data_IF_883918288120
#
_entry.id   IF_883918288120
#
_cell.length_a   1.000
_cell.length_b   1.000
_cell.length_c   1.000
_cell.angle_alpha   90.00
_cell.angle_beta   90.00
_cell.angle_gamma   90.00
#
_symmetry.space_group_name_H-M   'P 1'
#
loop_
_entity.id
_entity.type
_entity.pdbx_description
1 polymer ?
#
# COMPACT_ATOMS: atom_id res chain seq x y z
N UNK A 1 -24.46 14.04 -19.18
CA UNK A 1 -23.25 13.94 -20.74
C UNK A 1 -22.79 12.91 -21.10
N UNK A 2 -22.42 12.29 -22.11
CA UNK A 2 -22.18 11.54 -23.49
C UNK A 2 -20.66 10.99 -22.66
N UNK A 3 -21.22 9.43 -21.66
CA UNK A 3 -19.69 8.29 -21.14
C UNK A 3 -18.78 8.18 -23.07
N UNK A 4 -18.23 9.00 -23.39
CA UNK A 4 -17.16 8.33 -24.53
C UNK A 4 -16.64 7.07 -23.56
N UNK A 5 -16.97 5.87 -24.34
CA UNK A 5 -16.11 4.40 -24.22
C UNK A 5 -14.93 4.92 -24.18
N UNK A 6 -13.96 4.22 -23.34
CA UNK A 6 -12.35 3.92 -23.57
C UNK A 6 -11.91 3.59 -24.67
N UNK A 7 -11.19 4.45 -25.52
CA UNK A 7 -10.80 4.32 -26.60
C UNK A 7 -9.71 3.60 -26.46
N UNK A 8 -9.77 2.01 -27.12
CA UNK A 8 -8.89 0.99 -26.77
C UNK A 8 -7.12 1.45 -27.90
N UNK A 9 -6.72 1.32 -26.29
CA UNK A 9 -5.10 1.80 -26.34
C UNK A 9 -4.06 1.18 -27.28
N UNK A 10 -3.97 0.99 -28.44
CA UNK A 10 -3.07 -0.42 -29.38
C UNK A 10 -1.99 0.38 -29.52
N UNK A 11 -0.61 -0.07 -28.10
CA UNK A 11 0.36 0.36 -28.58
C UNK A 11 1.53 -0.31 -29.41
N UNK A 12 2.06 -0.11 -30.44
CA UNK A 12 2.66 -0.78 -31.25
C UNK A 12 4.63 -0.55 -31.01
N UNK A 13 5.12 -1.70 -30.81
CA UNK A 13 6.13 -1.34 -30.01
C UNK A 13 7.16 -1.22 -31.13
N UNK A 14 6.67 -1.85 -32.35
CA UNK A 14 7.39 -1.59 -33.47
C UNK A 14 7.29 -0.42 -34.67
N UNK A 15 6.52 -0.16 -33.80
CA UNK A 15 6.49 1.42 -34.74
C UNK A 15 7.18 2.66 -34.15
N UNK A 16 8.14 3.41 -35.22
CA UNK A 16 8.88 4.59 -34.41
C UNK A 16 8.12 5.49 -33.71
N UNK A 17 7.24 5.38 -33.54
CA UNK A 17 6.11 6.23 -32.43
C UNK A 17 6.85 6.86 -30.89
N UNK A 18 7.02 7.46 -30.53
CA UNK A 18 6.78 7.80 -28.99
C UNK A 18 6.31 7.26 -28.25
N UNK A 19 7.26 5.70 -27.28
CA UNK A 19 6.31 5.36 -26.10
C UNK A 19 5.75 6.33 -25.03
N UNK A 20 4.58 6.52 -24.95
CA UNK A 20 3.99 7.25 -23.49
C UNK A 20 5.02 7.13 -22.31
N UNK A 21 5.08 7.52 -21.00
CA UNK A 21 6.33 7.85 -20.35
C UNK A 21 6.01 6.40 -19.20
N UNK A 22 4.77 6.66 -19.20
CA UNK A 22 4.40 5.70 -17.92
C UNK A 22 4.36 4.06 -18.21
N UNK A 23 4.27 3.89 -19.95
CA UNK A 23 4.94 2.96 -19.91
C UNK A 23 5.77 2.24 -19.96
N UNK A 24 7.04 3.25 -20.59
CA UNK A 24 8.59 3.31 -20.67
C UNK A 24 9.08 3.17 -19.00
N UNK A 25 8.47 3.64 -18.19
CA UNK A 25 8.70 3.78 -16.30
C UNK A 25 8.47 2.05 -16.19
N UNK A 26 7.31 1.81 -16.47
CA UNK A 26 6.66 0.41 -15.95
C UNK A 26 7.80 -0.79 -16.74
N UNK A 27 7.82 -0.73 -18.26
CA UNK A 27 9.15 -1.70 -18.92
C UNK A 27 10.16 -1.76 -17.87
N UNK A 28 10.64 -0.65 -17.57
CA UNK A 28 11.85 -0.34 -16.98
C UNK A 28 11.86 -0.87 -15.54
N UNK A 29 11.02 -0.65 -14.76
CA UNK A 29 10.92 -1.44 -13.82
C UNK A 29 10.56 -2.70 -13.86
N UNK A 30 10.32 -3.01 -14.54
CA UNK A 30 10.20 -4.53 -14.63
C UNK A 30 11.13 -5.05 -15.18
N UNK A 31 12.23 -4.43 -16.26
CA UNK A 31 13.57 -5.30 -16.40
C UNK A 31 14.66 -5.07 -15.26
N UNK A 32 14.30 -4.07 -14.27
CA UNK A 32 15.33 -3.98 -13.13
C UNK A 32 14.79 -5.05 -11.90
N UNK A 33 13.40 -5.11 -12.47
CA UNK A 33 13.48 -6.34 -10.91
C UNK A 33 14.04 -7.37 -11.55
N UNK A 34 13.65 -8.17 -12.93
CA UNK A 34 14.54 -9.23 -13.31
C UNK A 34 15.90 -9.10 -12.95
N UNK A 35 16.39 -8.24 -13.18
CA UNK A 35 18.10 -8.12 -13.01
C UNK A 35 18.50 -8.31 -12.05
N UNK A 36 17.84 -8.44 -10.56
CA UNK A 36 18.24 -8.08 -9.20
C UNK A 36 17.21 -8.63 -8.56
N UNK A 37 16.85 -9.74 -7.35
CA UNK A 37 16.28 -9.76 -6.77
C UNK A 37 15.95 -9.15 -5.32
N UNK A 38 15.42 -9.43 -4.64
CA UNK A 38 14.37 -8.36 -3.71
C UNK A 38 15.10 -8.49 -2.16
N UNK A 39 16.48 -9.53 -2.28
CA UNK A 39 17.08 -9.93 -1.34
C UNK A 39 18.54 -8.69 -1.26
N UNK A 40 18.87 -9.23 -2.31
CA UNK A 40 20.11 -8.52 -3.21
C UNK A 40 20.13 -6.99 -3.22
N UNK A 41 19.11 -6.71 -3.54
CA UNK A 41 18.63 -5.11 -4.02
C UNK A 41 18.30 -4.70 -2.41
N UNK A 42 18.27 -5.60 -1.36
CA UNK A 42 17.95 -4.56 0.02
C UNK A 42 16.36 -3.62 -0.18
N UNK A 43 15.47 -4.50 -0.73
CA UNK A 43 14.00 -4.40 -0.84
C UNK A 43 12.69 -5.34 -0.56
N UNK A 44 13.52 -5.88 0.42
CA UNK A 44 12.50 -7.09 0.85
C UNK A 44 11.82 -6.09 2.31
N UNK A 45 10.66 -6.50 1.87
CA UNK A 45 9.15 -6.12 2.54
C UNK A 45 8.99 -7.37 3.49
N UNK A 46 8.38 -6.62 4.99
CA UNK A 46 7.91 -8.08 5.81
C UNK A 46 6.60 -7.66 6.03
N UNK A 47 5.66 -8.57 6.54
CA UNK A 47 4.31 -8.26 6.84
C UNK A 47 4.00 -9.59 8.41
N UNK A 48 3.21 -9.38 9.05
CA UNK A 48 2.63 -9.99 9.89
C UNK A 48 2.13 -10.94 9.90
N UNK A 49 2.45 -12.56 10.07
CA UNK A 49 2.04 -13.74 9.71
C UNK A 49 0.45 -14.02 9.53
N UNK A 50 -0.36 -12.82 10.40
CA UNK A 50 -1.84 -13.12 10.86
C UNK A 50 -2.58 -11.56 9.78
N UNK A 51 -1.71 -10.92 9.16
CA UNK A 51 -2.24 -10.29 8.11
C UNK A 51 -1.88 -11.16 7.07
N UNK A 52 -1.12 -11.55 6.61
CA UNK A 52 -0.59 -12.36 5.07
C UNK A 52 -1.79 -13.37 5.06
N UNK A 53 -2.60 -14.27 6.30
CA UNK A 53 -3.41 -15.01 6.04
C UNK A 53 -4.51 -14.84 5.66
N UNK A 54 -4.89 -13.95 6.61
CA UNK A 54 -6.52 -13.38 6.95
C UNK A 54 -6.68 -11.86 6.33
N UNK A 55 -5.39 -11.02 6.03
CA UNK A 55 -5.56 -9.71 5.85
C UNK A 55 -6.73 -8.58 6.34
N UNK A 56 -5.95 -7.19 6.22
CA UNK A 56 -7.21 -6.28 7.01
C UNK A 56 -8.24 -5.71 5.90
N UNK A 57 -9.28 -5.42 6.50
CA UNK A 57 -10.46 -4.91 5.53
C UNK A 57 -9.91 -4.39 4.43
N UNK A 58 -10.67 -4.36 3.37
CA UNK A 58 -10.79 -3.41 2.18
C UNK A 58 -11.74 -2.51 1.84
N UNK A 59 -12.61 -2.58 2.83
CA UNK A 59 -13.82 -1.85 2.76
C UNK A 59 -13.81 -1.07 4.44
N UNK A 60 -14.56 0.33 4.66
CA UNK A 60 -15.13 0.00 6.25
C UNK A 60 -16.28 -0.86 6.52
N UNK A 61 -15.72 -1.86 7.89
CA UNK A 61 -16.35 -2.87 8.13
C UNK A 61 -18.04 -2.86 8.98
N UNK A 62 -17.70 -1.07 9.50
CA UNK A 62 -19.16 -0.64 9.89
C UNK A 62 -19.38 -1.42 10.81
N UNK A 63 -18.07 -1.95 11.75
CA UNK A 63 -18.50 -2.62 13.19
C UNK A 63 -16.88 -2.47 13.73
N UNK A 64 -17.00 -2.19 15.01
CA UNK A 64 -16.08 -2.32 15.90
C UNK A 64 -15.43 -3.64 16.14
N UNK A 65 -16.02 -4.58 15.27
CA UNK A 65 -15.22 -6.00 15.04
C UNK A 65 -14.74 -6.40 13.86
N UNK A 66 -14.08 -6.39 13.40
CA UNK A 66 -13.84 -7.34 11.97
C UNK A 66 -13.64 -8.76 12.50
N UNK A 67 -14.12 -9.57 12.07
CA UNK A 67 -13.80 -11.02 11.69
C UNK A 67 -13.44 -11.57 10.34
N UNK A 68 -12.69 -12.41 10.41
CA UNK A 68 -11.76 -13.07 9.17
C UNK A 68 -11.58 -14.89 9.34
N UNK A 69 -11.93 -15.32 8.68
CA UNK A 69 -11.05 -16.93 8.84
C UNK A 69 -11.18 -17.51 6.99
N UNK A 70 -9.57 -18.27 7.02
CA UNK A 70 -9.12 -18.63 5.94
C UNK A 70 -8.70 -19.93 6.86
N UNK A 71 -9.27 -21.17 6.24
CA UNK A 71 -9.54 -22.28 7.09
C UNK A 71 -9.52 -22.21 8.43
N UNK A 72 -8.56 -22.84 9.02
CA UNK A 72 -8.33 -23.07 10.31
C UNK A 72 -8.13 -21.74 11.32
N UNK A 73 -7.49 -20.72 10.37
CA UNK A 73 -7.18 -19.64 10.71
C UNK A 73 -7.90 -18.49 11.23
N UNK A 74 -8.24 -18.26 12.01
CA UNK A 74 -9.52 -16.74 12.53
C UNK A 74 -8.58 -15.64 12.99
N UNK A 75 -8.89 -14.70 12.34
CA UNK A 75 -8.64 -13.34 12.45
C UNK A 75 -9.66 -12.32 13.25
N UNK A 76 -9.24 -12.02 14.32
CA UNK A 76 -10.61 -10.94 15.27
C UNK A 76 -9.63 -9.37 15.36
N UNK A 77 -10.29 -8.46 14.81
CA UNK A 77 -9.83 -7.18 14.99
C UNK A 77 -10.69 -6.53 15.71
N UNK A 78 -10.42 -5.92 16.71
CA UNK A 78 -10.97 -4.80 17.56
C UNK A 78 -11.10 -3.59 17.69
N UNK A 79 -11.46 -2.81 17.52
CA UNK A 79 -11.34 -1.50 17.26
C UNK A 79 -11.22 -0.76 18.62
N UNK A 80 -9.43 0.11 18.24
CA UNK A 80 -9.33 0.59 20.16
C UNK A 80 -9.56 1.60 20.75
N UNK A 81 -10.01 2.78 19.64
CA UNK A 81 -10.24 3.70 19.35
C UNK A 81 -11.77 4.41 18.75
N UNK A 82 -12.33 5.30 18.93
CA UNK A 82 -13.58 6.24 18.24
C UNK A 82 -13.43 6.06 16.91
N UNK A 83 -12.12 5.72 16.15
CA UNK A 83 -11.67 6.02 14.46
C UNK A 83 -12.21 4.37 13.85
N UNK A 84 -12.53 3.18 14.67
CA UNK A 84 -12.63 2.05 14.22
C UNK A 84 -11.75 1.53 13.68
N UNK A 85 -11.79 0.72 12.75
CA UNK A 85 -11.14 -0.33 12.62
C UNK A 85 -10.65 0.41 11.14
N UNK A 86 -9.21 0.00 11.43
CA UNK A 86 -8.30 0.69 9.77
C UNK A 86 -8.62 -0.66 8.77
N UNK A 87 -9.01 0.56 7.62
CA UNK A 87 -9.19 -0.31 6.40
C UNK A 87 -9.17 0.59 5.32
N UNK A 88 -8.54 -0.56 4.25
CA UNK A 88 -8.12 0.10 2.82
C UNK A 88 -6.46 0.18 2.53
N UNK A 89 -6.25 0.76 1.59
CA UNK A 89 -4.61 0.58 1.26
C UNK A 89 -3.75 1.33 1.98
N UNK A 90 -4.03 2.22 2.50
CA UNK A 90 -3.19 3.04 3.16
C UNK A 90 -2.85 1.93 4.73
N UNK A 91 -3.44 1.54 5.64
CA UNK A 91 -3.60 0.98 6.76
C UNK A 91 -2.59 -0.22 6.13
N UNK A 92 -3.14 -1.34 4.91
CA UNK A 92 -2.13 -2.21 5.29
C UNK A 92 -1.02 -1.74 4.59
N UNK A 93 -0.87 -0.81 3.87
CA UNK A 93 0.84 -0.43 3.60
C UNK A 93 1.72 0.08 4.84
N UNK A 94 1.00 0.83 5.94
CA UNK A 94 1.45 0.69 6.43
C UNK A 94 1.85 -0.02 7.57
N UNK A 95 0.81 -0.97 8.11
CA UNK A 95 1.36 -2.48 8.55
C UNK A 95 2.59 -3.23 7.87
N UNK A 96 2.83 -2.88 6.51
CA UNK A 96 3.60 -3.81 5.80
C UNK A 96 4.80 -3.12 6.37
N UNK A 97 5.29 -1.75 5.87
CA UNK A 97 6.01 -0.97 6.59
C UNK A 97 6.56 -0.51 7.65
N UNK A 98 6.36 -1.17 8.65
CA UNK A 98 5.72 -1.13 10.32
C UNK A 98 6.57 -2.17 10.73
N UNK A 99 6.25 -3.35 9.96
CA UNK A 99 6.87 -4.96 10.01
C UNK A 99 7.96 -4.89 9.97
N UNK A 100 8.31 -4.53 8.59
CA UNK A 100 9.62 -3.95 7.93
C UNK A 100 10.40 -3.16 8.66
N UNK A 101 10.13 -2.28 9.09
CA UNK A 101 11.04 -1.09 9.76
C UNK A 101 10.98 -1.90 10.75
N UNK A 102 10.82 -2.92 11.75
CA UNK A 102 11.34 -3.19 13.22
C UNK A 102 11.99 -4.33 13.04
N UNK A 103 11.54 -5.19 11.71
CA UNK A 103 12.81 -5.90 11.42
C UNK A 103 14.03 -5.68 11.02
N UNK A 104 14.50 -4.84 10.07
CA UNK A 104 15.34 -3.83 9.62
C UNK A 104 16.23 -3.33 10.97
N UNK A 105 15.64 -2.84 11.65
CA UNK A 105 16.14 -1.98 13.00
C UNK A 105 16.29 -3.05 14.25
N UNK A 106 15.75 -4.09 14.17
CA UNK A 106 15.60 -5.29 15.08
C UNK A 106 15.12 -4.75 16.42
N UNK A 107 14.00 -3.35 16.53
CA UNK A 107 13.34 -2.70 17.61
C UNK A 107 12.23 -2.74 17.83
N UNK A 108 11.10 -3.02 18.76
CA UNK A 108 9.64 -2.86 19.05
C UNK A 108 10.13 -1.27 19.15
N UNK A 109 10.72 0.00 19.06
CA UNK A 109 9.80 0.91 18.87
C UNK A 109 10.64 1.36 17.93
N UNK A 110 9.36 2.10 16.82
CA UNK A 110 9.60 2.70 15.27
C UNK A 110 9.56 4.43 15.49
N UNK A 111 10.70 4.70 14.53
CA UNK A 111 10.57 6.58 14.55
C UNK A 111 9.96 6.43 13.04
N UNK A 112 8.64 7.12 13.42
CA UNK A 112 8.06 7.81 12.25
C UNK A 112 8.90 9.49 12.16
N UNK A 113 9.39 10.12 12.80
CA UNK A 113 9.99 11.59 12.30
C UNK A 113 8.53 12.39 13.15
N UNK A 114 8.80 13.76 12.17
CA UNK A 114 8.53 14.69 12.56
C UNK A 114 6.88 15.08 12.74
N UNK A 115 6.25 14.74 11.90
CA UNK A 115 4.94 14.28 11.83
C UNK A 115 4.52 13.07 10.48
N UNK A 116 2.91 13.30 10.96
CA UNK A 116 2.01 12.16 10.00
C UNK A 116 2.51 12.69 8.40
N UNK A 117 2.83 14.01 8.31
CA UNK A 117 2.20 14.46 6.62
C UNK A 117 4.08 14.22 6.44
N UNK A 118 5.00 14.36 7.00
CA UNK A 118 6.57 14.07 6.54
C UNK A 118 6.37 12.73 6.38
N UNK A 119 6.27 12.13 7.27
CA UNK A 119 6.38 10.62 7.04
C UNK A 119 5.30 9.82 5.98
N UNK A 120 3.80 10.22 5.75
CA UNK A 120 3.41 9.82 4.37
C UNK A 120 4.30 10.14 3.49
N UNK A 121 4.66 11.28 2.86
CA UNK A 121 5.42 12.06 1.76
C UNK A 121 6.80 11.49 1.37
N UNK A 122 7.88 11.03 2.70
CA UNK A 122 8.97 11.14 3.01
C UNK A 122 9.27 9.43 2.39
N UNK A 123 8.27 8.76 3.26
CA UNK A 123 8.35 7.46 3.76
C UNK A 123 7.89 6.56 2.68
N UNK A 124 6.30 7.10 2.75
CA UNK A 124 5.48 6.11 1.84
C UNK A 124 5.13 6.68 -0.01
N UNK A 125 5.63 7.97 -0.11
CA UNK A 125 6.04 8.66 -1.11
C UNK A 125 4.13 8.74 -1.50
N UNK A 126 3.38 8.57 -0.75
CA UNK A 126 2.13 9.50 -0.32
C UNK A 126 2.18 11.14 -0.45
N UNK A 127 1.87 11.63 -1.51
CA UNK A 127 1.79 13.08 -1.85
C UNK A 127 0.28 13.06 -1.36
N UNK A 128 0.32 14.07 -0.68
CA UNK A 128 -1.12 13.84 0.56
C UNK A 128 -1.84 14.91 -1.07
N UNK A 129 -2.50 14.73 -1.77
CA UNK A 129 -3.11 15.61 -2.66
C UNK A 129 -4.26 16.03 -2.64
N UNK A 130 -4.85 16.12 -1.07
CA UNK A 130 -5.95 16.63 -0.42
C UNK A 130 -6.27 16.48 0.32
N UNK A 131 -6.95 17.67 1.48
CA UNK A 131 -7.78 17.76 2.56
C UNK A 131 -8.92 17.11 2.27
N UNK A 132 -9.99 16.59 3.24
CA UNK A 132 -11.15 15.91 3.28
C UNK A 132 -11.15 14.78 3.22
N UNK A 133 -12.58 14.40 3.24
CA UNK A 133 -13.04 12.73 3.47
C UNK A 133 -12.44 11.63 2.56
N UNK A 134 -12.10 11.62 1.39
CA UNK A 134 -10.78 11.26 0.68
C UNK A 134 -9.39 11.34 0.83
N UNK A 135 -9.16 12.68 1.43
CA UNK A 135 -7.80 12.48 1.58
C UNK A 135 -6.86 10.93 1.89
N UNK A 136 -5.55 11.41 1.90
CA UNK A 136 -4.71 10.28 2.16
C UNK A 136 -4.68 10.10 3.53
N UNK A 137 -4.05 11.26 4.18
CA UNK A 137 -4.18 11.71 6.15
C UNK A 137 -5.71 10.61 6.44
N UNK A 138 -6.69 11.40 5.92
CA UNK A 138 -8.02 11.27 6.94
C UNK A 138 -8.33 9.24 6.66
N UNK A 139 -7.60 8.93 5.80
CA UNK A 139 -8.06 7.15 5.52
C UNK A 139 -6.53 6.47 5.99
N UNK A 140 -5.32 6.95 6.55
CA UNK A 140 -4.82 6.84 8.14
C UNK A 140 -5.11 6.87 9.04
N UNK A 141 -5.83 7.82 9.67
CA UNK A 141 -5.97 7.98 10.74
C UNK A 141 -7.02 7.17 11.14
#
# INVERSE_FOLDING_TARGET
MPTSKPTQLKLDYRSGQPIPAWVREVIDAHLAIETEDARSAGALGFMARALVIATMPYKDPKTDVFKRQNGDFRLRIIAGYEGGIPYGIYPRLLMSWVSTEAVRTRSPVIQLGDSLRAFLRDVMDLRSTGGGVRGSGTRVA
#
